data_IF_577610678223
#
_entry.id   IF_577610678223
#
_cell.length_a   1.000
_cell.length_b   1.000
_cell.length_c   1.000
_cell.angle_alpha   90.00
_cell.angle_beta   90.00
_cell.angle_gamma   90.00
#
_symmetry.space_group_name_H-M   'P 1'
#
loop_
_entity.id
_entity.type
_entity.pdbx_description
1 polymer ?
#
# COMPACT_ATOMS: atom_id res chain seq x y z
N UNK A 1 -1.32 24.22 2.89
CA UNK A 1 -0.08 25.11 2.71
C UNK A 1 -0.13 25.31 1.12
N UNK A 2 1.25 26.08 0.70
CA UNK A 2 1.09 26.38 -0.60
C UNK A 2 1.93 25.22 -1.84
N UNK A 3 1.88 25.07 -3.05
CA UNK A 3 2.86 24.39 -3.57
C UNK A 3 4.26 24.08 -3.05
N UNK A 4 4.89 25.47 -3.57
CA UNK A 4 6.07 25.68 -2.94
C UNK A 4 6.74 25.59 -1.53
N UNK A 5 5.64 26.22 -0.92
CA UNK A 5 6.01 25.38 0.85
C UNK A 5 5.92 23.91 0.89
N UNK A 6 5.59 23.11 0.21
CA UNK A 6 5.49 21.66 0.79
C UNK A 6 6.69 21.01 -0.27
N UNK A 7 7.27 21.55 -1.12
CA UNK A 7 8.59 21.29 -1.91
C UNK A 7 9.91 21.60 -0.88
N UNK A 8 9.77 22.56 -0.76
CA UNK A 8 10.80 23.50 0.93
C UNK A 8 10.52 22.46 1.95
N UNK A 9 9.82 22.47 2.26
CA UNK A 9 9.15 21.26 3.27
C UNK A 9 9.89 19.67 3.27
N UNK A 10 9.56 19.17 2.67
CA UNK A 10 10.06 17.79 1.75
C UNK A 10 11.26 18.04 1.50
N UNK A 11 12.26 18.83 1.01
CA UNK A 11 13.82 18.74 0.69
C UNK A 11 14.23 19.54 1.90
N UNK A 12 13.73 19.81 3.02
CA UNK A 12 14.78 21.07 3.75
C UNK A 12 14.32 20.24 5.74
N UNK A 13 13.51 19.65 5.40
CA UNK A 13 13.04 19.05 7.09
C UNK A 13 13.06 17.69 7.22
N UNK A 14 13.25 17.30 8.15
CA UNK A 14 14.01 15.68 8.43
C UNK A 14 12.75 15.09 9.00
N UNK A 15 12.13 16.13 9.49
CA UNK A 15 10.63 15.09 10.18
C UNK A 15 9.36 16.20 9.25
N UNK A 16 9.24 16.50 7.84
CA UNK A 16 8.51 17.17 7.38
C UNK A 16 7.08 16.27 7.03
N UNK A 17 7.07 14.98 7.75
CA UNK A 17 5.69 14.36 7.80
C UNK A 17 4.90 14.66 8.60
N UNK A 18 5.36 15.56 9.89
CA UNK A 18 4.57 16.43 10.92
C UNK A 18 3.42 17.66 10.59
N UNK A 19 4.40 18.20 9.50
CA UNK A 19 3.33 19.15 8.87
C UNK A 19 2.57 18.89 7.71
N UNK A 20 3.00 17.70 6.99
CA UNK A 20 2.60 16.63 5.50
C UNK A 20 1.41 16.15 6.61
N UNK A 21 1.47 15.26 8.04
CA UNK A 21 0.07 15.15 8.47
C UNK A 21 -1.07 16.09 9.10
N UNK A 22 -0.66 17.13 9.58
CA UNK A 22 -1.55 17.73 10.11
C UNK A 22 -2.33 18.82 8.66
N UNK A 23 -1.67 18.95 7.27
CA UNK A 23 -2.30 19.24 6.06
C UNK A 23 -3.13 17.86 5.49
N UNK A 24 -2.92 16.92 5.54
CA UNK A 24 -3.52 15.59 5.27
C UNK A 24 -5.10 15.91 6.17
N UNK A 25 -4.93 16.43 7.53
CA UNK A 25 -5.86 15.91 8.61
C UNK A 25 -6.89 17.75 7.86
N UNK A 26 -6.55 18.52 7.25
CA UNK A 26 -6.63 19.53 7.36
C UNK A 26 -7.48 19.45 6.01
N UNK A 27 -6.99 18.49 4.98
CA UNK A 27 -7.83 18.29 4.05
C UNK A 27 -8.88 17.16 4.04
N UNK A 28 -8.75 16.57 4.96
CA UNK A 28 -9.74 15.15 5.48
C UNK A 28 -11.10 15.91 5.61
N UNK A 29 -10.62 17.39 6.66
CA UNK A 29 -11.93 18.07 7.35
C UNK A 29 -12.65 19.14 6.33
N UNK A 30 -11.83 19.26 5.14
CA UNK A 30 -12.64 19.79 4.45
C UNK A 30 -14.19 19.60 3.34
N UNK A 31 -15.40 19.86 3.92
CA UNK A 31 -16.54 19.33 3.10
C UNK A 31 -16.95 19.56 1.80
N UNK A 32 -16.18 20.09 1.16
CA UNK A 32 -16.62 20.50 -0.43
C UNK A 32 -15.48 19.39 -1.20
N UNK A 33 -16.31 18.50 -1.53
CA UNK A 33 -15.53 17.20 -1.96
C UNK A 33 -14.78 17.80 -3.58
N UNK A 34 -14.65 18.64 -4.49
CA UNK A 34 -14.29 18.94 -5.38
C UNK A 34 -12.12 20.08 -4.94
N UNK A 35 -12.68 20.30 -4.26
CA UNK A 35 -11.83 21.12 -3.07
C UNK A 35 -10.39 20.36 -2.39
N UNK A 36 -11.37 19.20 -1.82
CA UNK A 36 -10.55 17.99 -0.87
C UNK A 36 -9.65 17.30 -2.23
N UNK A 37 -10.52 17.06 -2.66
CA UNK A 37 -9.95 16.12 -4.03
C UNK A 37 -8.44 16.40 -5.12
N UNK A 38 -8.84 18.00 -5.29
CA UNK A 38 -7.51 18.99 -5.58
C UNK A 38 -7.18 18.96 -4.84
N UNK A 39 -6.97 19.21 -3.48
CA UNK A 39 -6.10 19.41 -3.14
C UNK A 39 -5.03 17.99 -2.23
N UNK A 40 -5.79 17.17 -2.61
CA UNK A 40 -5.20 15.60 -2.52
C UNK A 40 -4.34 15.59 -3.19
N UNK A 41 -4.79 15.64 -4.98
CA UNK A 41 -4.06 15.39 -5.96
C UNK A 41 -2.76 16.03 -5.96
N UNK A 42 -2.78 17.57 -5.59
CA UNK A 42 -1.94 18.42 -5.41
C UNK A 42 -0.10 17.91 -4.46
N UNK A 43 -1.20 17.55 -3.53
CA UNK A 43 0.20 16.88 -2.20
C UNK A 43 1.17 15.71 -2.67
N UNK A 44 -0.27 14.71 -3.76
CA UNK A 44 0.02 13.53 -4.13
C UNK A 44 1.15 13.57 -5.38
N UNK A 45 1.04 15.18 -6.11
CA UNK A 45 1.97 15.36 -7.31
C UNK A 45 3.09 15.95 -6.29
N UNK A 46 3.04 16.47 -5.74
CA UNK A 46 4.64 17.12 -5.13
C UNK A 46 5.51 15.92 -4.35
N UNK A 47 4.75 15.24 -3.25
CA UNK A 47 5.52 14.10 -3.22
C UNK A 47 5.98 13.04 -4.12
N UNK A 48 5.34 12.40 -5.41
CA UNK A 48 5.58 11.72 -6.36
C UNK A 48 6.77 12.47 -7.14
N UNK A 49 6.55 13.65 -7.07
CA UNK A 49 7.95 14.39 -8.04
C UNK A 49 9.07 13.83 -6.95
N UNK A 50 8.63 14.67 -5.58
CA UNK A 50 9.79 14.52 -4.59
C UNK A 50 10.53 13.65 -4.69
N UNK A 51 9.67 12.25 -4.55
CA UNK A 51 10.59 10.64 -4.86
C UNK A 51 11.29 10.50 -5.51
N UNK A 52 10.48 10.80 -6.90
CA UNK A 52 10.77 10.62 -8.16
C UNK A 52 12.62 11.36 -8.43
N UNK A 53 12.76 12.70 -8.04
CA UNK A 53 14.12 13.50 -8.00
C UNK A 53 14.78 13.23 -7.34
N UNK A 54 14.17 12.70 -5.95
CA UNK A 54 14.91 11.61 -4.94
C UNK A 54 15.73 13.07 -3.91
N UNK A 55 14.45 14.05 -4.30
CA UNK A 55 14.68 15.49 -3.08
C UNK A 55 14.10 15.27 -1.84
N UNK A 56 12.92 14.44 -1.33
CA UNK A 56 12.47 14.26 -0.20
C UNK A 56 13.75 13.77 0.63
N UNK A 57 13.41 14.26 1.36
CA UNK A 57 14.33 13.36 3.03
C UNK A 57 13.82 12.31 3.21
N UNK A 58 14.66 11.31 3.34
CA UNK A 58 14.36 9.87 3.83
C UNK A 58 15.49 9.23 4.98
N UNK A 59 15.24 8.84 5.53
CA UNK A 59 16.09 7.96 6.69
C UNK A 59 17.04 7.26 5.90
N UNK A 60 18.01 6.60 7.13
CA UNK A 60 19.04 5.96 6.01
C UNK A 60 19.21 4.45 7.35
N UNK A 61 18.42 4.02 7.92
CA UNK A 61 18.32 3.38 9.29
C UNK A 61 16.95 3.18 9.36
N UNK A 62 16.42 1.86 9.98
CA UNK A 62 14.81 1.62 10.41
C UNK A 62 15.00 1.11 11.45
N UNK A 63 13.79 0.94 12.65
CA UNK A 63 13.72 0.04 13.17
C UNK A 63 13.05 -1.21 12.47
N UNK A 64 13.86 -2.81 12.29
CA UNK A 64 13.73 -3.66 11.80
C UNK A 64 12.13 -4.38 12.18
N UNK A 65 11.28 -3.76 11.26
CA UNK A 65 9.68 -4.61 11.13
C UNK A 65 10.19 -6.04 10.44
N UNK A 66 11.15 -6.44 9.76
CA UNK A 66 11.40 -7.78 9.23
C UNK A 66 11.26 -8.60 10.22
N UNK A 67 12.15 -8.30 11.41
CA UNK A 67 12.62 -9.12 12.48
C UNK A 67 10.86 -9.90 13.31
N UNK A 68 9.85 -9.12 12.52
CA UNK A 68 8.71 -9.59 13.09
C UNK A 68 8.13 -10.49 12.72
N UNK A 69 8.63 -10.87 11.23
CA UNK A 69 8.27 -12.11 10.12
C UNK A 69 8.16 -13.37 11.16
N UNK A 70 6.93 -13.77 10.68
CA UNK A 70 6.50 -15.25 10.79
C UNK A 70 6.23 -15.96 9.63
N UNK A 71 6.49 -17.38 9.69
CA UNK A 71 6.34 -18.20 8.05
C UNK A 71 5.41 -17.71 7.52
N UNK A 72 4.84 -17.54 6.01
CA UNK A 72 3.69 -17.31 5.08
C UNK A 72 3.11 -18.11 5.56
N UNK A 73 1.63 -18.14 5.89
CA UNK A 73 0.80 -18.91 6.03
C UNK A 73 -0.47 -18.38 5.07
N UNK A 74 -0.80 -17.10 5.08
CA UNK A 74 -2.06 -16.50 4.97
C UNK A 74 -1.86 -15.36 3.70
N UNK A 75 -2.68 -15.28 2.74
CA UNK A 75 -2.88 -14.54 1.53
C UNK A 75 -4.02 -13.35 1.86
N UNK A 76 -3.53 -12.02 1.72
CA UNK A 76 -4.85 -11.05 1.91
C UNK A 76 -4.88 -10.16 0.37
N UNK A 77 -5.51 -10.49 -0.11
CA UNK A 77 -6.00 -9.45 -1.16
C UNK A 77 -6.47 -8.53 -1.32
N UNK A 78 -6.14 -7.40 -1.98
CA UNK A 78 -6.42 -5.72 -2.04
C UNK A 78 -6.42 -5.35 -3.48
N UNK A 79 -6.88 -4.21 -3.36
CA UNK A 79 -6.88 -3.07 -4.54
C UNK A 79 -6.15 -2.20 -4.72
N UNK A 80 -5.81 -0.87 -5.43
CA UNK A 80 -5.03 -0.31 -5.45
C UNK A 80 -6.44 0.67 -5.34
N UNK A 81 -7.06 0.98 -5.02
CA UNK A 81 -8.09 2.19 -5.28
C UNK A 81 -8.11 3.23 -6.41
N UNK A 82 -7.60 3.10 -7.42
CA UNK A 82 -6.70 3.60 -8.30
C UNK A 82 -7.05 3.49 -9.75
N UNK A 83 -6.07 4.25 -10.28
CA UNK A 83 -6.04 3.77 -11.90
C UNK A 83 -5.86 2.31 -12.01
N UNK A 84 -6.50 1.88 -12.98
CA UNK A 84 -5.55 0.47 -13.56
C UNK A 84 -4.37 0.70 -13.98
N UNK A 85 -3.70 1.35 -14.49
CA UNK A 85 -2.24 1.78 -14.74
C UNK A 85 -1.75 2.51 -14.32
N UNK A 86 -2.20 2.02 -12.55
CA UNK A 86 -0.81 3.20 -11.74
C UNK A 86 0.22 2.66 -11.86
N UNK A 87 1.05 3.65 -11.75
CA UNK A 87 2.32 3.16 -11.55
C UNK A 87 2.96 3.13 -10.34
N UNK A 88 3.68 2.73 -10.12
CA UNK A 88 4.44 1.61 -8.73
C UNK A 88 5.07 3.03 -7.89
N UNK A 89 5.55 4.64 -8.46
CA UNK A 89 6.24 5.44 -8.27
C UNK A 89 4.69 6.20 -8.01
N UNK A 90 3.61 6.55 -8.43
CA UNK A 90 1.93 6.74 -7.59
C UNK A 90 1.91 5.88 -6.54
N UNK A 91 1.63 4.69 -6.74
CA UNK A 91 1.68 3.82 -5.55
C UNK A 91 2.31 3.90 -3.90
N UNK A 92 3.66 3.83 -4.37
CA UNK A 92 4.74 4.39 -3.17
C UNK A 92 4.12 5.70 -2.52
N UNK A 93 3.85 6.73 -3.66
CA UNK A 93 3.98 8.07 -3.34
C UNK A 93 2.52 7.69 -2.28
N UNK A 94 1.50 7.24 -2.65
CA UNK A 94 0.08 7.30 -2.26
C UNK A 94 0.33 6.56 -0.83
N UNK A 95 0.70 5.54 -0.61
CA UNK A 95 1.38 4.55 0.44
C UNK A 95 2.47 5.70 0.92
N UNK A 96 3.23 6.13 0.91
CA UNK A 96 3.84 7.31 1.70
C UNK A 96 2.84 7.91 2.52
N UNK A 97 2.20 8.72 2.20
CA UNK A 97 1.09 9.82 2.36
C UNK A 97 0.11 9.01 3.43
N UNK A 98 -0.30 7.97 2.90
CA UNK A 98 -1.19 7.45 3.50
C UNK A 98 -1.18 6.43 4.84
N UNK A 99 -0.21 5.94 4.82
CA UNK A 99 0.44 4.91 6.03
C UNK A 99 1.65 5.48 6.71
N UNK A 100 2.08 5.16 5.53
CA UNK A 100 3.62 5.94 6.62
C UNK A 100 4.24 7.33 7.23
N UNK A 101 3.65 8.11 6.64
CA UNK A 101 3.04 9.38 7.08
C UNK A 101 2.35 9.33 9.11
N UNK A 102 1.31 8.41 8.81
CA UNK A 102 0.77 8.37 10.25
C UNK A 102 1.64 7.48 11.13
N UNK A 103 2.10 6.15 10.72
CA UNK A 103 2.98 5.50 11.16
C UNK A 103 3.82 6.35 12.21
N UNK A 104 4.63 7.08 11.65
CA UNK A 104 5.94 7.89 11.90
C UNK A 104 5.17 8.62 12.59
N UNK A 105 4.06 9.29 12.69
CA UNK A 105 3.20 10.54 13.75
C UNK A 105 3.16 9.74 15.13
N UNK A 106 2.60 8.38 14.70
CA UNK A 106 1.97 7.74 16.35
C UNK A 106 2.62 6.54 17.07
N UNK A 107 3.76 5.95 15.87
CA UNK A 107 4.43 5.00 17.10
C UNK A 107 5.84 5.49 17.58
N UNK A 108 5.67 5.04 18.63
CA UNK A 108 6.75 5.40 19.42
C UNK A 108 8.29 4.97 19.31
N UNK A 109 8.05 3.98 18.26
CA UNK A 109 9.41 3.21 18.03
C UNK A 109 10.25 4.03 17.11
N UNK A 110 9.57 4.40 16.07
CA UNK A 110 9.44 5.17 14.74
C UNK A 110 9.31 6.71 15.04
N UNK A 111 8.87 7.39 16.40
CA UNK A 111 8.26 8.73 16.36
C UNK A 111 9.56 9.57 16.16
N UNK A 112 9.30 10.31 15.63
CA UNK A 112 10.65 11.36 15.36
C UNK A 112 12.00 10.98 14.88
N UNK A 113 12.06 10.20 13.91
CA UNK A 113 12.88 9.54 13.47
C UNK A 113 12.29 9.77 11.44
N UNK A 114 13.39 9.82 10.87
CA UNK A 114 13.17 10.57 9.40
C UNK A 114 12.31 9.14 8.73
N UNK A 115 11.40 9.10 7.93
CA UNK A 115 11.00 8.23 7.08
C UNK A 115 11.81 6.97 6.83
N UNK A 116 11.90 5.88 6.65
CA UNK A 116 12.62 5.07 6.07
C UNK A 116 11.81 3.82 6.00
N UNK A 117 11.63 3.51 4.69
CA UNK A 117 10.92 2.28 4.47
C UNK A 117 12.13 1.05 5.05
N UNK A 118 12.75 0.73 4.42
CA UNK A 118 13.26 -0.52 4.51
C UNK A 118 13.64 -1.55 3.54
N UNK A 119 12.15 -0.99 2.35
CA UNK A 119 12.02 -1.88 1.56
C UNK A 119 12.04 -0.96 0.10
N UNK A 120 12.86 -2.18 -1.05
CA UNK A 120 13.26 -1.59 -1.87
C UNK A 120 12.52 -2.66 -2.95
N UNK A 121 12.34 -1.81 -4.38
CA UNK A 121 11.72 -2.31 -5.64
C UNK A 121 12.96 -3.72 -5.81
N UNK A 122 12.25 -5.17 -6.47
CA UNK A 122 12.69 -5.65 -6.49
C UNK A 122 13.81 -5.75 -7.80
N UNK A 123 14.97 -5.91 -7.66
CA UNK A 123 16.42 -6.03 -8.59
C UNK A 123 16.54 -4.55 -8.69
N UNK A 124 16.25 -3.95 -7.21
CA UNK A 124 17.28 -2.52 -7.00
C UNK A 124 17.93 -2.52 -5.50
N UNK A 125 18.45 -3.33 -5.30
CA UNK A 125 18.71 -3.39 -3.60
C UNK A 125 19.33 -2.35 -3.05
N UNK A 126 19.64 -1.67 -2.45
CA UNK A 126 20.14 -0.59 -1.30
C UNK A 126 20.42 0.74 -2.09
N UNK A 127 19.65 0.85 -3.48
CA UNK A 127 19.85 2.30 -4.06
C UNK A 127 18.60 3.25 -3.29
N UNK A 128 19.07 4.06 -3.02
CA UNK A 128 17.94 4.96 -2.01
C UNK A 128 17.09 5.01 -3.26
N UNK A 129 17.09 5.48 -4.36
CA UNK A 129 16.23 6.22 -5.03
C UNK A 129 15.28 4.97 -5.43
N UNK A 130 15.81 3.60 -5.15
CA UNK A 130 14.76 2.06 -5.65
C UNK A 130 13.72 1.88 -4.14
N UNK A 131 13.98 2.62 -3.04
CA UNK A 131 13.25 2.56 -1.89
C UNK A 131 11.69 2.87 -2.03
N UNK A 132 10.79 1.96 -1.99
CA UNK A 132 9.45 1.58 -2.02
C UNK A 132 8.76 1.99 -0.57
N UNK A 133 7.57 2.47 -0.79
CA UNK A 133 6.61 2.90 0.63
C UNK A 133 5.75 1.61 -0.20
N UNK A 134 5.09 1.05 -0.69
CA UNK A 134 4.52 -0.09 -0.87
C UNK A 134 4.02 -0.45 0.10
N UNK A 135 2.51 -1.18 0.32
CA UNK A 135 1.91 -1.95 1.58
C UNK A 135 1.60 -3.79 0.47
N UNK A 136 2.26 -3.85 -0.39
CA UNK A 136 1.87 -4.66 -1.42
C UNK A 136 2.80 -5.82 -1.65
N UNK A 137 3.30 -7.08 -1.81
CA UNK A 137 4.05 -7.50 -2.11
C UNK A 137 3.76 -8.02 -4.04
N UNK A 138 2.72 -7.85 -4.59
CA UNK A 138 2.09 -8.53 -5.44
C UNK A 138 1.45 -7.45 -6.60
N UNK A 139 1.68 -6.70 -7.31
CA UNK A 139 0.48 -5.91 -8.01
C UNK A 139 0.31 -6.57 -9.12
N UNK A 140 -0.93 -7.08 -9.36
CA UNK A 140 -1.38 -7.54 -10.93
C UNK A 140 -2.57 -6.33 -11.45
N UNK A 141 -2.36 -6.23 -12.51
CA UNK A 141 -3.13 -5.56 -14.05
C UNK A 141 -4.31 -5.97 -14.46
N UNK A 142 -5.07 -5.50 -15.21
CA UNK A 142 -6.49 -5.81 -15.55
C UNK A 142 -5.81 -6.63 -16.98
N UNK A 143 -4.29 -6.63 -18.03
CA UNK A 143 -4.14 -7.79 -18.66
C UNK A 143 -2.99 -8.36 -18.02
N UNK A 144 -3.30 -8.61 -17.26
CA UNK A 144 -2.64 -10.23 -16.68
C UNK A 144 -1.29 -10.09 -16.09
N UNK A 145 -0.55 -8.46 -16.47
CA UNK A 145 0.44 -8.66 -15.97
C UNK A 145 0.81 -8.44 -14.23
N UNK A 146 1.29 -9.49 -13.78
CA UNK A 146 2.05 -9.66 -12.42
C UNK A 146 3.65 -8.88 -12.25
N UNK A 147 3.72 -8.47 -10.84
CA UNK A 147 4.45 -7.58 -10.87
C UNK A 147 4.66 -7.84 -9.13
N UNK A 148 5.87 -8.95 -9.11
CA UNK A 148 6.83 -8.65 -7.49
C UNK A 148 7.46 -7.47 -7.23
N UNK A 149 6.65 -6.65 -6.49
CA UNK A 149 7.28 -5.25 -5.97
C UNK A 149 8.38 -5.41 -5.18
N UNK A 150 8.50 -6.29 -3.99
CA UNK A 150 9.20 -6.46 -2.78
C UNK A 150 9.47 -8.16 -2.68
N UNK A 151 10.57 -8.49 -1.33
CA UNK A 151 10.42 -10.06 -1.81
C UNK A 151 9.59 -10.31 -0.42
N UNK A 152 8.98 -11.64 -0.33
CA UNK A 152 7.94 -12.10 0.74
C UNK A 152 8.53 -12.28 1.77
N UNK A 153 10.22 -11.88 2.06
CA UNK A 153 10.27 -11.58 3.88
C UNK A 153 10.05 -10.22 4.09
N UNK A 154 9.68 -9.38 3.31
CA UNK A 154 9.25 -7.73 3.90
C UNK A 154 7.83 -8.01 4.72
N UNK A 155 8.00 -7.48 5.66
CA UNK A 155 7.19 -6.68 6.71
C UNK A 155 6.43 -5.89 6.06
N UNK A 156 5.17 -6.09 5.32
CA UNK A 156 4.40 -4.89 4.95
C UNK A 156 3.23 -4.57 6.01
N UNK A 157 2.68 -3.13 6.13
CA UNK A 157 1.68 -2.68 6.61
C UNK A 157 0.47 -2.39 6.08
N UNK A 158 -0.13 -3.90 5.72
CA UNK A 158 -1.08 -4.17 4.48
C UNK A 158 -3.02 -4.45 5.27
N UNK A 159 -2.43 -5.77 5.97
CA UNK A 159 -3.99 -6.06 6.72
C UNK A 159 -4.85 -4.97 7.71
N UNK A 160 -4.15 -4.06 7.92
CA UNK A 160 -4.83 -3.47 9.52
C UNK A 160 -4.48 -3.71 10.37
N UNK A 161 -3.82 -5.11 10.55
CA UNK A 161 -4.33 -5.96 11.45
C UNK A 161 -2.33 -6.63 11.89
N UNK A 162 -2.15 -6.69 12.53
CA UNK A 162 -0.45 -6.91 12.72
C UNK A 162 0.00 -8.34 12.83
N UNK A 163 -0.75 -9.11 13.42
CA UNK A 163 -0.90 -10.86 13.62
C UNK A 163 -1.05 -10.96 12.16
N UNK A 164 -1.74 -10.72 11.71
CA UNK A 164 -1.78 -10.75 9.39
C UNK A 164 -0.74 -10.14 9.42
N UNK A 165 -0.53 -9.09 9.35
CA UNK A 165 0.73 -8.76 8.48
C UNK A 165 1.85 -9.54 8.77
N UNK A 166 2.76 -10.40 10.14
CA UNK A 166 3.60 -11.29 10.16
C UNK A 166 3.36 -12.03 9.88
N UNK A 167 2.30 -13.00 9.17
CA UNK A 167 2.60 -14.04 8.42
C UNK A 167 2.15 -13.88 7.23
N UNK A 168 1.61 -12.95 6.42
CA UNK A 168 0.55 -12.55 5.41
C UNK A 168 1.60 -12.09 4.26
N UNK A 169 1.41 -12.72 2.82
CA UNK A 169 2.09 -11.86 1.46
C UNK A 169 0.02 -11.01 1.41
N UNK A 170 0.37 -9.65 0.57
CA UNK A 170 0.06 -8.88 0.13
C UNK A 170 -0.39 -8.77 -1.46
N UNK A 171 -1.65 -9.17 -2.18
CA UNK A 171 -1.51 -9.23 -3.58
C UNK A 171 -2.99 -8.63 -3.95
N UNK A 172 -2.07 -7.31 -4.78
CA UNK A 172 -3.07 -5.99 -5.04
C UNK A 172 -3.86 -6.37 -6.53
N UNK A 173 -4.89 -6.14 -6.85
CA UNK A 173 -5.54 -5.66 -8.27
C UNK A 173 -5.40 -4.52 -8.63
N UNK A 174 -4.89 -3.95 -9.66
CA UNK A 174 -5.56 -2.52 -10.03
C UNK A 174 -6.22 -2.04 -10.46
N UNK A 175 -7.24 -1.12 -9.86
CA UNK A 175 -8.37 -0.62 -9.82
C UNK A 175 -9.29 -0.33 -8.83
N UNK A 176 -10.47 0.47 -8.89
CA UNK A 176 -10.95 0.87 -8.08
C UNK A 176 -12.19 -0.20 -7.39
N UNK A 177 -12.77 -1.04 -8.65
CA UNK A 177 -13.57 -2.29 -7.92
C UNK A 177 -15.13 -1.35 -6.98
N UNK A 178 -15.52 -0.74 -7.40
CA UNK A 178 -16.50 0.33 -7.11
C UNK A 178 -17.90 -0.30 -7.93
N UNK A 179 -18.63 -0.21 -7.07
CA UNK A 179 -20.75 -0.28 -7.69
C UNK A 179 -20.59 -1.63 -8.72
N UNK A 180 -20.32 -2.39 -8.19
CA UNK A 180 -19.81 -3.56 -8.73
C UNK A 180 -18.88 -4.39 -9.31
N UNK A 181 -17.78 -3.29 -9.95
CA UNK A 181 -16.88 -3.28 -10.87
C UNK A 181 -15.79 -4.66 -10.32
N UNK A 182 -14.89 -5.32 -10.90
CA UNK A 182 -14.15 -6.42 -10.11
C UNK A 182 -13.08 -6.61 -11.22
N UNK A 183 -12.06 -6.90 -10.80
CA UNK A 183 -10.83 -7.79 -11.65
C UNK A 183 -11.39 -8.61 -12.66
N UNK A 184 -10.47 -8.22 -14.23
CA UNK A 184 -10.52 -8.96 -15.18
C UNK A 184 -10.53 -10.15 -14.89
N UNK A 185 -11.04 -11.11 -15.58
CA UNK A 185 -11.22 -12.49 -15.96
C UNK A 185 -9.88 -13.31 -16.25
N UNK A 186 -8.59 -12.78 -16.80
CA UNK A 186 -7.27 -13.09 -16.97
C UNK A 186 -6.49 -12.48 -15.80
N UNK A 187 -6.97 -11.37 -14.85
CA UNK A 187 -6.35 -10.56 -13.28
C UNK A 187 -6.68 -12.04 -12.37
N UNK A 188 -7.69 -12.58 -12.86
CA UNK A 188 -8.09 -13.15 -11.68
C UNK A 188 -7.48 -14.93 -12.10
N UNK A 189 -7.21 -15.13 -13.29
CA UNK A 189 -6.47 -16.32 -13.87
C UNK A 189 -5.14 -16.50 -13.46
N UNK A 190 -4.93 -15.25 -13.71
CA UNK A 190 -2.93 -14.84 -13.17
C UNK A 190 -2.96 -15.28 -11.71
N UNK A 191 -3.57 -14.76 -11.15
CA UNK A 191 -3.62 -14.43 -9.36
C UNK A 191 -3.56 -16.19 -9.46
N UNK A 192 -4.66 -17.10 -9.78
CA UNK A 192 -5.12 -18.06 -9.42
C UNK A 192 -3.67 -19.02 -9.45
N UNK A 193 -3.01 -18.76 -10.79
CA UNK A 193 -1.61 -19.32 -11.07
C UNK A 193 -0.59 -18.81 -10.55
N UNK A 194 -0.63 -17.66 -9.88
CA UNK A 194 0.49 -17.68 -8.79
C UNK A 194 0.45 -17.97 -7.35
N UNK A 195 -0.88 -18.22 -6.95
CA UNK A 195 -1.16 -18.20 -5.88
C UNK A 195 -1.05 -20.29 -5.74
N UNK A 196 -1.25 -20.88 -6.84
CA UNK A 196 -1.23 -22.73 -7.15
C UNK A 196 0.68 -22.80 -7.24
N UNK A 197 0.87 -21.93 -8.07
CA UNK A 197 2.41 -22.63 -8.61
C UNK A 197 3.33 -21.96 -7.08
N UNK A 198 3.61 -20.48 -6.39
CA UNK A 198 4.04 -20.10 -5.42
C UNK A 198 3.18 -20.06 -4.35
N UNK A 199 2.42 -20.42 -3.67
CA UNK A 199 1.75 -20.29 -2.71
C UNK A 199 1.04 -21.63 -2.61
N UNK A 200 0.68 -23.05 -3.08
CA UNK A 200 -0.06 -24.34 -3.23
C UNK A 200 0.14 -24.65 -1.63
N UNK A 201 0.29 -24.33 -0.69
CA UNK A 201 0.59 -25.00 0.46
C UNK A 201 -0.09 -23.80 1.27
N UNK A 202 -0.48 -23.11 0.85
CA UNK A 202 -1.51 -22.00 1.67
C UNK A 202 -3.14 -22.49 1.54
N UNK A 203 -3.57 -23.29 2.52
CA UNK A 203 -5.07 -23.57 2.65
C UNK A 203 -5.94 -21.88 1.76
N UNK A 204 -6.93 -22.57 1.06
CA UNK A 204 -8.00 -21.58 0.71
C UNK A 204 -8.71 -20.84 1.29
N UNK A 205 -9.49 -21.56 2.86
CA UNK A 205 -9.77 -20.91 3.94
C UNK A 205 -8.45 -19.78 4.18
N UNK A 206 -7.26 -19.79 4.38
CA UNK A 206 -6.87 -18.69 4.79
C UNK A 206 -6.30 -17.59 3.68
N UNK A 207 -7.00 -17.53 2.69
CA UNK A 207 -7.17 -16.78 1.80
C UNK A 207 -8.11 -15.21 1.67
N UNK A 208 -7.60 -14.63 2.01
CA UNK A 208 -8.88 -13.06 2.56
C UNK A 208 -8.63 -12.19 1.59
N UNK A 209 -9.62 -11.08 1.85
CA UNK A 209 -9.64 -9.94 1.31
C UNK A 209 -9.48 -9.39 2.51
N UNK A 210 -8.84 -8.02 2.44
CA UNK A 210 -8.38 -6.68 3.74
C UNK A 210 -9.87 -6.97 4.45
N UNK A 211 -11.21 -6.67 3.84
CA UNK A 211 -12.10 -6.45 4.27
C UNK A 211 -12.40 -7.12 5.64
N UNK A 212 -11.77 -8.35 5.32
CA UNK A 212 -12.32 -9.93 6.69
C UNK A 212 -11.17 -10.11 7.15
N UNK A 213 -9.86 -9.18 7.57
CA UNK A 213 -9.18 -9.22 8.10
C UNK A 213 -9.10 -8.07 8.92
N UNK A 214 -9.33 -7.05 8.41
CA UNK A 214 -8.97 -5.37 9.16
C UNK A 214 -9.32 -5.95 10.92
N UNK A 215 -8.80 -4.87 11.67
CA UNK A 215 -9.26 -4.44 12.78
C UNK A 215 -10.55 -3.78 13.12
N UNK A 216 -11.62 -4.13 12.73
CA UNK A 216 -12.77 -3.46 12.32
C UNK A 216 -13.35 -2.33 13.46
N UNK A 217 -12.88 -2.69 15.08
CA UNK A 217 -12.81 -2.25 16.41
C UNK A 217 -12.14 -0.94 16.28
N UNK A 218 -11.08 -0.92 15.66
CA UNK A 218 -10.10 -0.08 15.73
C UNK A 218 -10.13 0.90 14.26
N UNK A 219 -10.13 0.23 13.35
CA UNK A 219 -9.97 1.16 11.85
C UNK A 219 -11.04 1.60 11.46
N UNK A 220 -11.95 0.62 11.41
CA UNK A 220 -13.90 0.69 11.20
C UNK A 220 -13.37 -0.04 9.80
N UNK A 221 -14.44 0.00 8.75
CA UNK A 221 -14.75 -1.19 7.80
C UNK A 221 -13.77 -0.71 6.44
N UNK A 222 -13.62 -1.40 5.83
CA UNK A 222 -13.08 -1.16 4.70
C UNK A 222 -13.91 -1.86 2.93
N UNK A 223 -13.99 -1.51 2.36
CA UNK A 223 -14.12 -2.40 0.99
C UNK A 223 -13.36 -2.77 0.26
N UNK A 224 -12.29 -2.71 0.40
CA UNK A 224 -11.00 -3.33 -0.11
C UNK A 224 -11.19 -4.72 -0.17
N UNK A 225 -11.10 -5.62 -1.14
CA UNK A 225 -10.28 -5.82 -2.12
C UNK A 225 -11.88 -5.23 -3.23
N UNK A 226 -12.65 -4.80 -3.13
CA UNK A 226 -13.78 -4.15 -3.83
C UNK A 226 -15.32 -4.50 -3.31
N UNK A 227 -16.18 -4.01 -3.57
CA UNK A 227 -17.53 -3.91 -3.11
C UNK A 227 -18.16 -5.19 -3.39
N UNK A 228 -17.82 -6.09 -4.28
CA UNK A 228 -18.36 -7.18 -4.33
C UNK A 228 -17.55 -8.67 -4.06
N UNK A 229 -16.33 -8.22 -3.57
CA UNK A 229 -15.19 -9.57 -3.09
C UNK A 229 -16.15 -10.74 -2.43
N UNK A 230 -16.69 -10.20 -1.38
CA UNK A 230 -17.27 -11.62 -0.38
C UNK A 230 -18.70 -11.98 -1.07
N UNK A 231 -19.31 -11.17 -1.79
CA UNK A 231 -20.70 -11.60 -2.47
C UNK A 231 -20.38 -12.40 -4.43
N UNK A 232 -19.03 -12.06 -4.62
CA UNK A 232 -18.95 -12.42 -5.98
C UNK A 232 -17.65 -13.14 -6.59
N UNK A 233 -16.71 -12.25 -6.59
CA UNK A 233 -15.37 -13.00 -7.32
C UNK A 233 -14.68 -13.37 -6.16
N UNK A 234 -14.50 -13.31 -4.46
CA UNK A 234 -13.67 -14.07 -4.37
C UNK A 234 -14.00 -15.96 -4.42
N UNK A 235 -15.16 -16.14 -4.40
CA UNK A 235 -15.40 -17.92 -4.81
C UNK A 235 -15.38 -17.99 -6.46
N UNK A 236 -14.94 -17.32 -7.36
CA UNK A 236 -14.62 -17.47 -8.60
C UNK A 236 -13.00 -17.74 -8.67
N UNK A 237 -12.12 -16.78 -7.47
CA UNK A 237 -10.71 -16.89 -7.61
C UNK A 237 -10.79 -18.29 -6.96
N UNK A 238 -11.28 -18.73 -5.51
CA UNK A 238 -11.13 -19.84 -4.56
C UNK A 238 -11.78 -21.27 -5.97
N UNK A 239 -12.12 -21.34 -7.02
CA UNK A 239 -12.82 -22.25 -8.03
C UNK A 239 -11.48 -21.97 -8.87
N UNK A 240 -10.27 -21.49 -9.15
CA UNK A 240 -9.77 -21.63 -9.90
C UNK A 240 -8.16 -21.82 -9.76
N UNK A 241 -7.92 -21.89 -8.35
CA UNK A 241 -6.99 -22.15 -7.53
C UNK A 241 -7.23 -23.71 -7.08
#
# INVERSE_FOLDING_TARGET
MKSNEITKLLSNDPLWYRAVYQEIENIKAIKNNRKRRSLKHTLLKITKRALKEGTIILGNKWYNWDQHRLPIDTIVLHHTSSSPTISLLELSAVELLNLYVKQYMTDEDVKDQKIFSGHYYLNKPEDKNAMTFTSYHYLIRPGGKVTKIVEDSAFLWHAGNLDINKRSIAIAFAGKFINGEKPSKIALEVCAKLIKETYGFIQKDRIFGHCEVIRKDILGETICPGESFISNWKQRLLKLI
#
